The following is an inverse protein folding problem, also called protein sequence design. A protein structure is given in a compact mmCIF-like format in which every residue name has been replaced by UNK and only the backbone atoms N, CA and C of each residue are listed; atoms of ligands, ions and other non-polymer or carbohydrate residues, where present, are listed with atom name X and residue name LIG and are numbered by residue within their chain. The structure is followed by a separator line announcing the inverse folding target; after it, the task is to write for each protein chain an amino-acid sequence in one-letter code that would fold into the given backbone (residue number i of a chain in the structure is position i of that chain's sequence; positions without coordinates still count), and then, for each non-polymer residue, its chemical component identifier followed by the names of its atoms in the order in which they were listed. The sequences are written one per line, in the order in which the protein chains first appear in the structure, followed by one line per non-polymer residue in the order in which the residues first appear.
data_IF_229689063057
#
_entry.id   IF_229689063057
#
_cell.length_a   1.000
_cell.length_b   1.000
_cell.length_c   1.000
_cell.angle_alpha   90.00
_cell.angle_beta   90.00
_cell.angle_gamma   90.00
#
_symmetry.space_group_name_H-M   'P 1'
#
loop_
_entity.id
_entity.type
_entity.pdbx_description
1 polymer ?
#
# COMPACT_ATOMS: atom_id res chain seq x y z
N UNK A 1 -3.50 3.39 -4.06
CA UNK A 1 -2.18 4.09 -4.10
C UNK A 1 -2.12 4.31 -2.81
N UNK A 2 -2.58 5.06 -2.40
CA UNK A 2 -1.82 5.66 -0.59
C UNK A 2 -2.87 4.07 0.28
N UNK A 3 -3.60 3.93 0.00
CA UNK A 3 -4.48 2.81 0.47
C UNK A 3 -3.44 1.17 0.44
N UNK A 4 -3.09 1.06 -0.28
CA UNK A 4 -1.75 0.18 -0.54
C UNK A 4 -0.37 0.07 0.01
N UNK A 5 0.19 1.87 0.29
CA UNK A 5 1.00 1.95 1.11
C UNK A 5 0.89 2.18 2.09
N UNK A 6 0.08 2.32 2.71
CA UNK A 6 -0.71 1.67 4.38
C UNK A 6 -0.64 0.61 4.87
N UNK A 7 -1.14 -0.49 3.71
CA UNK A 7 -1.05 -1.56 4.42
C UNK A 7 0.47 -2.41 3.73
N UNK A 8 1.24 -1.80 3.46
CA UNK A 8 2.44 -2.33 2.81
C UNK A 8 2.76 -3.26 1.37
N UNK A 9 1.78 -2.94 0.82
CA UNK A 9 1.32 -4.00 -1.17
C UNK A 9 2.43 -3.49 -1.89
N UNK A 10 3.24 -3.82 -2.15
CA UNK A 10 4.09 -3.97 -3.30
C UNK A 10 3.89 -4.59 -4.54
N UNK A 11 2.62 -5.76 -4.02
CA UNK A 11 2.09 -6.73 -5.35
C UNK A 11 1.07 -6.17 -6.68
N UNK A 12 1.34 -5.13 -6.72
CA UNK A 12 -0.02 -4.29 -7.45
C UNK A 12 0.71 -3.21 -8.24
N UNK A 13 0.22 -2.97 -9.26
CA UNK A 13 0.25 -2.18 -10.53
C UNK A 13 -0.44 -1.47 -11.15
N UNK A 14 -0.58 -0.02 -11.00
CA UNK A 14 -1.64 0.50 -12.56
C UNK A 14 -1.34 0.38 -13.86
N UNK A 15 -0.07 0.47 -14.32
CA UNK A 15 0.31 0.62 -16.06
C UNK A 15 0.07 -0.96 -16.21
N UNK A 16 0.33 -1.84 -15.80
CA UNK A 16 0.17 -3.09 -16.11
C UNK A 16 -0.92 -3.89 -15.33
N UNK A 17 -2.36 -2.99 -14.87
CA UNK A 17 -3.16 -3.49 -14.29
C UNK A 17 -3.33 -5.03 -13.21
N UNK A 18 -2.01 -4.96 -12.67
CA UNK A 18 -1.42 -6.26 -11.88
C UNK A 18 -3.03 -6.32 -10.57
N UNK A 19 -2.78 -6.82 -9.76
CA UNK A 19 -3.42 -6.96 -9.12
C UNK A 19 -4.73 -5.81 -8.31
N UNK A 20 -5.42 -5.23 -9.43
CA UNK A 20 -6.42 -4.10 -9.57
C UNK A 20 -7.28 -4.51 -11.03
N UNK A 21 -8.40 -4.65 -10.64
CA UNK A 21 -9.57 -4.24 -11.95
C UNK A 21 -10.07 -2.72 -12.12
N UNK A 22 -10.71 -2.79 -12.93
CA UNK A 22 -11.22 -0.86 -13.68
C UNK A 22 -12.86 -1.45 -13.50
N UNK A 23 -13.73 -1.02 -12.66
CA UNK A 23 -15.05 -0.82 -13.15
C UNK A 23 -15.80 0.59 -13.29
N UNK A 24 -16.15 1.54 -14.67
CA UNK A 24 -16.78 2.48 -15.15
C UNK A 24 -18.00 2.65 -13.93
N UNK A 25 -17.86 4.05 -14.03
CA UNK A 25 -19.19 4.17 -12.93
C UNK A 25 -19.74 5.83 -13.02
N UNK A 26 -20.67 6.24 -13.77
CA UNK A 26 -20.67 7.35 -13.63
C UNK A 26 -19.89 8.19 -14.54
N UNK A 27 -18.67 7.13 -15.86
CA UNK A 27 -18.09 7.73 -16.69
C UNK A 27 -16.81 8.04 -16.00
N UNK A 28 -16.43 7.65 -14.55
CA UNK A 28 -15.67 7.52 -13.79
C UNK A 28 -14.78 6.29 -13.70
N UNK A 29 -13.59 5.99 -14.57
CA UNK A 29 -12.78 4.65 -14.34
C UNK A 29 -12.24 4.50 -12.50
N UNK A 30 -12.98 3.92 -11.80
CA UNK A 30 -12.61 3.21 -10.12
C UNK A 30 -11.48 2.07 -10.63
N UNK A 31 -10.55 2.39 -10.16
CA UNK A 31 -9.47 0.91 -9.73
C UNK A 31 -9.86 0.50 -8.58
N UNK A 32 -10.25 -0.61 -8.51
CA UNK A 32 -10.42 -1.62 -6.93
C UNK A 32 -9.33 -2.53 -7.19
N UNK A 33 -8.45 -2.46 -6.27
CA UNK A 33 -7.61 -3.28 -5.86
C UNK A 33 -7.92 -4.21 -5.40
N UNK A 34 -7.48 -6.13 -5.69
CA UNK A 34 -7.40 -7.37 -5.00
C UNK A 34 -6.08 -8.13 -4.50
N UNK A 35 -5.80 -8.84 -3.92
CA UNK A 35 -5.03 -9.50 -3.46
C UNK A 35 -4.22 -9.17 -2.84
N UNK A 36 -4.49 -9.32 -1.56
CA UNK A 36 -3.52 -8.41 -0.23
C UNK A 36 -2.62 -9.29 0.46
N UNK A 37 -2.57 -10.35 -0.14
CA UNK A 37 -1.83 -11.33 0.98
C UNK A 37 -0.17 -11.05 1.25
N UNK A 38 0.05 -10.78 0.21
CA UNK A 38 1.45 -10.13 -0.06
C UNK A 38 1.48 -8.98 0.48
N UNK A 39 0.90 -8.20 1.51
CA UNK A 39 1.22 -6.99 1.84
C UNK A 39 1.46 -7.12 3.53
N UNK A 40 2.42 -6.34 3.40
CA UNK A 40 2.66 -5.98 5.04
C UNK A 40 2.18 -6.03 6.28
N UNK A 41 1.04 -5.70 6.35
CA UNK A 41 -0.29 -5.84 7.20
C UNK A 41 -0.57 -7.06 7.43
N UNK A 42 -0.62 -8.18 6.25
CA UNK A 42 -0.76 -9.37 6.22
C UNK A 42 -0.11 -10.20 6.74
N UNK A 43 1.28 -10.35 6.25
CA UNK A 43 2.67 -10.83 6.85
C UNK A 43 2.70 -12.07 6.71
N UNK A 44 2.24 -12.64 5.71
CA UNK A 44 1.72 -13.75 5.26
C UNK A 44 3.17 -14.78 5.31
N UNK A 45 3.07 -15.87 5.67
CA UNK A 45 4.50 -16.30 5.74
C UNK A 45 5.21 -17.01 4.24
N UNK A 46 4.41 -17.03 3.49
CA UNK A 46 4.54 -17.05 1.89
C UNK A 46 5.07 -15.97 1.08
N UNK A 47 4.73 -14.50 1.72
CA UNK A 47 5.00 -13.23 0.70
C UNK A 47 6.14 -13.35 0.61
N UNK A 48 6.89 -12.69 -0.38
CA UNK A 48 8.16 -12.32 -0.30
C UNK A 48 8.47 -10.71 -0.73
N UNK A 49 9.30 -10.54 -1.02
CA UNK A 49 9.55 -8.72 -0.76
C UNK A 49 10.88 -8.69 -2.03
N UNK A 50 10.60 -7.56 -2.47
CA UNK A 50 12.13 -7.39 -3.94
C UNK A 50 12.65 -5.68 -3.37
N UNK A 51 14.21 -6.68 -2.69
CA UNK A 51 15.23 -5.19 -2.51
C UNK A 51 15.18 -5.00 -4.35
N UNK A 52 15.90 -5.59 -5.13
CA UNK A 52 16.13 -5.05 -6.19
C UNK A 52 15.40 -3.96 -6.83
N UNK A 53 13.76 -4.91 -7.03
CA UNK A 53 12.82 -3.80 -7.41
C UNK A 53 12.07 -2.69 -6.50
N UNK A 54 12.01 -2.96 -5.33
CA UNK A 54 11.12 -1.72 -4.44
C UNK A 54 12.53 -0.87 -3.40
N UNK A 55 13.41 -1.60 -3.55
CA UNK A 55 14.68 -1.21 -2.35
C UNK A 55 14.14 -1.97 -0.88
N UNK A 56 12.73 -2.73 -0.78
CA UNK A 56 12.35 -3.34 0.40
C UNK A 56 13.90 -4.32 0.94
N UNK A 57 13.98 -4.04 2.59
CA UNK A 57 14.66 -4.88 3.51
C UNK A 57 13.94 -5.85 4.17
N UNK A 58 12.71 -5.95 4.30
CA UNK A 58 11.67 -6.63 4.53
C UNK A 58 10.50 -6.98 4.17
N UNK A 59 9.16 -7.63 4.71
CA UNK A 59 8.23 -7.57 3.91
C UNK A 59 7.60 -6.36 4.44
N UNK A 60 7.39 -5.80 5.96
CA UNK A 60 7.23 -4.52 6.03
C UNK A 60 7.21 -3.23 5.32
N UNK A 61 8.21 -3.33 5.14
CA UNK A 61 8.66 -2.35 4.09
C UNK A 61 7.51 -1.55 2.94
N UNK A 62 7.15 -0.47 3.75
CA UNK A 62 6.33 0.44 2.48
C UNK A 62 6.94 0.98 1.61
N UNK A 63 6.59 0.86 0.05
CA UNK A 63 6.97 1.65 -0.75
C UNK A 63 5.94 2.23 -1.71
N UNK A 64 5.92 3.22 -1.90
CA UNK A 64 4.88 3.95 -2.71
C UNK A 64 4.86 3.88 -4.08
N UNK A 65 3.86 3.15 -4.93
CA UNK A 65 3.41 2.98 -6.52
C UNK A 65 2.77 3.48 -7.04
N UNK A 66 2.38 4.83 -6.37
CA UNK A 66 1.41 5.60 -7.08
C UNK A 66 2.17 6.51 -8.11
N UNK A 67 1.28 7.01 -8.54
CA UNK A 67 1.94 8.55 -9.05
C UNK A 67 2.58 9.73 -8.60
N UNK A 68 3.70 9.70 -8.95
CA UNK A 68 4.50 11.30 -8.02
C UNK A 68 3.73 12.37 -8.62
N UNK A 69 3.09 12.66 -9.32
CA UNK A 69 2.45 13.77 -9.83
C UNK A 69 1.41 14.30 -9.27
N UNK A 70 0.66 12.74 -8.02
CA UNK A 70 -0.68 12.86 -7.41
C UNK A 70 -0.06 12.92 -6.08
N UNK A 71 1.12 13.65 -5.60
CA UNK A 71 1.28 13.84 -4.09
C UNK A 71 0.82 14.76 -3.93
N UNK A 72 0.74 15.91 -4.95
CA UNK A 72 0.26 17.22 -4.41
C UNK A 72 -1.06 17.25 -3.83
N UNK A 73 -1.85 15.70 -4.22
CA UNK A 73 -2.93 15.83 -3.77
C UNK A 73 -3.10 14.69 -2.13
N UNK A 74 -1.81 14.49 -1.90
CA UNK A 74 -1.98 13.33 -0.83
C UNK A 74 -2.51 13.96 0.39
N UNK A 75 -2.17 15.09 0.84
CA UNK A 75 -2.37 15.74 1.88
C UNK A 75 -3.62 15.55 2.56
N UNK A 76 -4.65 16.25 1.70
CA UNK A 76 -6.02 15.67 1.70
C UNK A 76 -6.33 14.35 1.97
N UNK A 77 -6.03 13.57 1.23
CA UNK A 77 -5.97 12.32 1.31
C UNK A 77 -5.50 11.68 3.08
N UNK A 78 -4.62 12.11 3.20
CA UNK A 78 -3.89 11.03 4.58
C UNK A 78 -4.76 11.92 5.56
N UNK A 79 -4.88 13.19 5.30
CA UNK A 79 -5.92 13.84 6.44
C UNK A 79 -7.39 12.82 6.75
N UNK A 80 -7.79 12.53 5.41
CA UNK A 80 -9.00 11.84 5.51
C UNK A 80 -8.62 10.29 5.99
N UNK A 81 -7.62 9.60 6.27
CA UNK A 81 -7.04 8.28 6.32
C UNK A 81 -6.90 8.36 7.61
N UNK A 82 -6.04 9.43 8.52
CA UNK A 82 -6.56 9.96 9.84
C UNK A 82 -7.76 9.78 10.80
N UNK A 83 -8.82 10.80 9.81
CA UNK A 83 -10.38 11.09 10.37
C UNK A 83 -10.87 9.27 10.71
N UNK A 84 -9.98 7.71 9.45
CA UNK A 84 -10.65 6.17 9.82
C UNK A 84 -9.78 5.57 10.39
N UNK A 85 -9.00 6.45 10.66
CA UNK A 85 -7.97 5.65 11.56
C UNK A 85 -8.84 4.44 12.92
N UNK A 86 -9.04 5.20 13.79
CA UNK A 86 -10.06 4.58 15.07
C UNK A 86 -11.16 3.37 14.15
N UNK A 87 -11.68 3.51 13.30
CA UNK A 87 -12.48 2.58 12.54
C UNK A 87 -11.87 1.54 11.94
N UNK A 88 -10.88 1.59 11.17
CA UNK A 88 -9.47 0.48 10.93
C UNK A 88 -9.31 -0.02 11.95
N UNK A 89 -9.28 0.58 13.47
CA UNK A 89 -8.59 -0.23 14.04
C UNK A 89 -9.53 -1.05 14.93
N UNK A 90 -11.04 -0.73 14.77
CA UNK A 90 -12.11 -1.08 15.36
C UNK A 90 -12.60 -2.18 14.11
N UNK A 91 -12.47 -2.18 13.31
CA UNK A 91 -12.58 -3.49 11.84
C UNK A 91 -11.73 -4.75 12.48
N UNK A 92 -10.48 -4.40 12.57
CA UNK A 92 -9.57 -5.55 13.18
C UNK A 92 -9.68 -6.13 14.55
N UNK A 93 -10.28 -4.96 15.78
CA UNK A 93 -10.61 -5.84 16.28
C UNK A 93 -11.97 -6.28 16.83
N UNK A 94 -13.01 -5.88 15.57
CA UNK A 94 -14.11 -6.82 16.17
C UNK A 94 -13.82 -8.00 15.30
N UNK A 95 -12.84 -8.28 13.94
CA UNK A 95 -12.86 -9.49 14.01
C UNK A 95 -12.19 -10.92 14.81
N UNK A 96 -13.11 -11.56 15.62
CA UNK A 96 -13.13 -12.23 16.60
C UNK A 96 -12.33 -13.35 15.92
N UNK A 97 -11.92 -13.70 14.82
CA UNK A 97 -11.49 -14.98 14.31
C UNK A 97 -10.25 -15.01 14.15
N UNK A 98 -9.34 -14.11 13.98
CA UNK A 98 -8.15 -13.82 14.69
C UNK A 98 -7.98 -13.95 16.28
N UNK A 99 -6.13 -13.94 16.41
CA UNK A 99 -6.20 -14.04 17.90
C UNK A 99 -5.88 -13.19 18.08
N UNK A 100 -5.64 -12.53 19.71
CA UNK A 100 -5.54 -11.56 20.07
C UNK A 100 -4.46 -10.53 19.59
N UNK A 101 -3.51 -11.51 19.37
CA UNK A 101 -1.87 -11.48 19.47
C UNK A 101 -1.61 -10.31 17.86
N UNK A 102 -2.01 -11.20 16.91
CA UNK A 102 -2.35 -11.02 15.84
C UNK A 102 -2.91 -9.34 15.59
N UNK A 103 -4.19 -9.38 15.79
CA UNK A 103 -4.97 -8.02 16.00
C UNK A 103 -4.01 -6.98 16.23
N UNK A 104 -3.44 -6.98 17.61
CA UNK A 104 -2.35 -6.34 18.36
C UNK A 104 -1.33 -5.83 17.19
N UNK A 105 -0.84 -6.93 16.73
CA UNK A 105 0.42 -6.85 15.61
C UNK A 105 -0.47 -6.09 14.37
N UNK A 106 -1.21 -6.26 13.78
CA UNK A 106 -2.06 -5.48 12.66
C UNK A 106 -2.08 -4.14 13.43
N UNK A 107 -2.53 -3.91 13.90
CA UNK A 107 -2.76 -2.37 14.64
C UNK A 107 -1.49 -1.50 14.72
N UNK A 108 -0.44 -2.17 15.66
CA UNK A 108 0.60 -1.69 15.47
C UNK A 108 1.51 -1.69 14.42
N UNK A 109 1.32 -2.08 13.16
CA UNK A 109 1.91 -1.95 11.91
C UNK A 109 0.99 -0.48 11.19
N UNK A 110 -0.14 -0.73 11.27
CA UNK A 110 -0.89 0.54 10.78
C UNK A 110 -0.52 1.66 11.41
N UNK A 111 0.17 1.23 13.01
CA UNK A 111 -0.01 2.85 13.85
C UNK A 111 1.65 3.09 13.28
N UNK A 112 2.07 2.42 12.53
CA UNK A 112 3.46 2.96 12.09
C UNK A 112 3.12 3.74 10.80
N UNK A 113 2.44 3.21 9.97
CA UNK A 113 1.87 4.82 8.97
C UNK A 113 1.17 5.73 9.45
N UNK A 114 0.39 6.02 10.45
CA UNK A 114 -0.14 6.88 10.61
C UNK A 114 0.96 8.09 11.38
N UNK A 115 2.17 7.19 12.47
CA UNK A 115 3.19 8.37 12.85
C UNK A 115 3.95 9.01 11.64
N UNK A 116 4.41 8.06 10.61
CA UNK A 116 5.49 8.56 9.89
C UNK A 116 4.92 8.94 8.67
N UNK A 117 3.47 8.94 8.10
CA UNK A 117 2.96 9.65 7.07
C UNK A 117 3.40 10.58 5.74
N UNK A 118 4.30 11.74 7.08
CA UNK A 118 4.48 12.86 6.45
C UNK A 118 6.02 12.51 5.08
N UNK A 119 6.39 11.34 4.69
CA UNK A 119 7.62 10.79 4.08
C UNK A 119 6.75 9.52 3.56
N UNK A 120 6.20 9.59 1.82
CA UNK A 120 6.06 8.37 1.45
C UNK A 120 7.82 8.10 1.01
N UNK A 121 7.72 6.70 1.28
CA UNK A 121 9.06 5.93 0.36
C UNK A 121 8.74 5.80 -0.77
N UNK A 122 9.45 5.96 -1.81
CA UNK A 122 9.29 5.94 -2.82
C UNK A 122 10.53 4.49 -3.74
N UNK A 123 9.94 4.00 -4.72
CA UNK A 123 10.72 2.86 -5.05
C UNK A 123 11.98 3.00 -5.58
N UNK A 124 13.47 3.12 -5.41
CA UNK A 124 14.77 3.74 -6.47
C UNK A 124 14.05 3.87 -7.92
N UNK A 125 14.53 5.02 -8.40
CA UNK A 125 14.34 5.40 -9.98
C UNK A 125 14.90 3.72 -10.35
N UNK A 126 13.99 3.58 -11.36
CA UNK A 126 14.54 2.38 -13.01
C UNK A 126 15.32 2.97 -13.51
N UNK A 127 16.54 2.85 -13.83
CA UNK A 127 17.42 3.49 -14.66
C UNK A 127 17.10 2.94 -15.77
N UNK A 128 16.08 4.23 -16.59
CA UNK A 128 16.03 3.78 -17.87
C UNK A 128 17.14 4.42 -18.38
N UNK A 129 18.27 3.34 -18.89
CA UNK A 129 19.23 3.67 -19.64
C UNK A 129 19.07 1.97 -20.49
N UNK A 130 17.77 1.86 -21.25
CA UNK A 130 17.67 0.97 -22.11
C UNK A 130 17.26 1.95 -23.27
N UNK A 131 18.20 2.31 -24.59
CA UNK A 131 18.44 2.36 -25.60
C UNK A 131 17.09 2.35 -26.47
N UNK A 132 16.48 3.34 -26.94
CA UNK A 132 15.18 3.63 -27.51
C UNK A 132 16.72 4.73 -28.34
N UNK A 133 17.24 3.95 -29.60
CA UNK A 133 18.36 4.17 -30.29
C UNK A 133 17.44 4.19 -31.49
N UNK A 134 17.57 5.41 -32.69
CA UNK A 134 16.74 5.98 -33.38
C UNK A 134 15.87 4.94 -34.38
#
# INVERSE_FOLDING_TARGET
ALFEYMIGNADWEITYSKNVKYVTKNDILVPIPYDFDFSGLVGASYATYSRKQYGQLNLQDRVYLGFERSTVDLKATMAYFEEKKDDLYRVIYSFKRLNPDTRDQMVRYLETFFKNNNNLTFAPVRSTVANAAP
#
